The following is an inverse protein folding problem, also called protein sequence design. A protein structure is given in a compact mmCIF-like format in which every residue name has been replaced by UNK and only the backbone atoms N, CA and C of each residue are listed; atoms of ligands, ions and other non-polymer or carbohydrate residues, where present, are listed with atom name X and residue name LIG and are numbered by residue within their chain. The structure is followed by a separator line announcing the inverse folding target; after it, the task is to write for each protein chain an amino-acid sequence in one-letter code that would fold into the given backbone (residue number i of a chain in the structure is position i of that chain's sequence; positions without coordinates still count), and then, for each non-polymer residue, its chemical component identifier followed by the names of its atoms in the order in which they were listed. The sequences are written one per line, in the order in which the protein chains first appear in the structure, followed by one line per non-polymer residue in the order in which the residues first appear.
data_IF_232104492672
#
_entry.id   IF_232104492672
#
_cell.length_a   1.000
_cell.length_b   1.000
_cell.length_c   1.000
_cell.angle_alpha   90.00
_cell.angle_beta   90.00
_cell.angle_gamma   90.00
#
_symmetry.space_group_name_H-M   'P 1'
#
loop_
_entity.id
_entity.type
_entity.pdbx_description
1 polymer ?
#
# COMPACT_ATOMS: atom_id res chain seq x y z
N UNK A 1 -7.48 -1.09 -34.85
CA UNK A 1 -8.38 -0.50 -33.84
C UNK A 1 -6.80 -0.53 -32.81
N UNK A 2 -6.05 0.56 -32.59
CA UNK A 2 -4.93 0.63 -31.22
C UNK A 2 -5.62 0.41 -30.11
N UNK A 3 -5.25 -1.05 -29.47
CA UNK A 3 -6.14 -1.09 -27.92
C UNK A 3 -5.55 0.11 -27.29
N UNK A 4 -6.46 0.94 -26.59
CA UNK A 4 -5.94 1.72 -24.95
C UNK A 4 -5.09 0.51 -24.40
N UNK A 5 -4.07 0.56 -23.85
CA UNK A 5 -3.44 0.22 -22.83
C UNK A 5 -4.31 -0.10 -21.60
N UNK A 6 -4.38 -1.03 -21.18
CA UNK A 6 -5.58 -1.64 -20.50
C UNK A 6 -4.11 -0.19 -19.01
N UNK A 7 -5.49 -0.15 -18.02
CA UNK A 7 -5.14 0.65 -16.76
C UNK A 7 -4.10 -0.52 -16.08
N UNK A 8 -3.48 -0.55 -15.83
CA UNK A 8 -3.01 -1.61 -14.35
C UNK A 8 -2.40 -0.49 -13.39
N UNK A 9 -2.99 -0.88 -12.08
CA UNK A 9 -2.32 -0.74 -10.70
C UNK A 9 -2.11 -1.96 -10.21
N UNK A 10 -1.45 -1.41 -8.66
CA UNK A 10 -0.75 -2.82 -8.05
C UNK A 10 -0.81 -2.26 -6.65
N UNK A 11 -0.17 -3.35 -5.84
CA UNK A 11 -0.14 -3.03 -4.36
C UNK A 11 1.06 -4.23 -4.28
N UNK A 12 2.31 -3.45 -3.34
CA UNK A 12 2.87 -4.69 -2.91
C UNK A 12 2.54 -5.62 -1.51
N UNK A 13 2.81 -6.90 -1.12
CA UNK A 13 2.00 -7.43 -0.49
C UNK A 13 3.51 -8.77 0.09
N UNK A 14 3.09 -9.36 0.60
CA UNK A 14 4.09 -10.32 1.52
C UNK A 14 4.51 -11.05 0.11
N UNK A 15 6.48 -10.66 0.32
CA UNK A 15 7.00 -11.35 -0.66
C UNK A 15 6.61 -11.63 -2.08
N UNK A 16 6.32 -10.01 -2.20
CA UNK A 16 5.33 -10.32 -4.01
C UNK A 16 4.74 -9.26 -3.97
N UNK A 17 3.63 -9.23 -5.42
CA UNK A 17 2.70 -8.06 -5.48
C UNK A 17 1.48 -8.79 -5.74
N UNK A 18 0.99 -7.54 -5.82
CA UNK A 18 -0.71 -7.59 -6.06
C UNK A 18 -0.72 -7.13 -7.81
N UNK A 19 -1.49 -7.15 -8.75
CA UNK A 19 -1.44 -6.40 -10.04
C UNK A 19 -3.11 -6.68 -10.15
N UNK A 20 -3.91 -5.24 -10.56
CA UNK A 20 -5.28 -5.22 -10.63
C UNK A 20 -5.24 -4.66 -12.22
N UNK A 21 -6.03 -5.22 -13.02
CA UNK A 21 -6.79 -5.03 -14.34
C UNK A 21 -8.04 -4.84 -14.20
N UNK A 22 -8.46 -4.15 -15.17
CA UNK A 22 -10.38 -3.92 -15.52
C UNK A 22 -11.22 -5.03 -14.82
N UNK A 23 -10.51 -6.60 -15.33
CA UNK A 23 -11.68 -8.00 -14.68
C UNK A 23 -11.03 -8.70 -14.22
N UNK A 24 -9.84 -8.55 -13.61
CA UNK A 24 -8.82 -9.68 -13.58
C UNK A 24 -8.50 -8.93 -12.04
N UNK A 25 -8.05 -9.86 -10.54
CA UNK A 25 -6.91 -8.91 -9.99
C UNK A 25 -5.82 -10.43 -10.02
N UNK A 26 -4.56 -11.04 -9.95
CA UNK A 26 -3.43 -11.36 -10.23
C UNK A 26 -2.48 -10.76 -8.97
N UNK A 27 -2.09 -12.50 -8.20
CA UNK A 27 -1.31 -12.31 -7.37
C UNK A 27 -0.23 -13.14 -7.26
N UNK A 28 0.83 -12.70 -7.07
CA UNK A 28 2.26 -13.59 -7.11
C UNK A 28 3.20 -13.18 -6.27
N UNK A 29 3.51 -14.30 -5.77
CA UNK A 29 4.59 -14.04 -4.25
C UNK A 29 5.27 -15.78 -4.14
N UNK A 30 6.85 -14.86 -3.78
CA UNK A 30 7.73 -16.21 -3.32
C UNK A 30 7.08 -16.64 -2.14
N UNK A 31 7.22 -18.31 -2.30
CA UNK A 31 7.07 -19.30 -1.07
C UNK A 31 8.20 -19.12 0.05
N UNK A 32 8.15 -19.72 1.33
CA UNK A 32 9.64 -19.90 1.66
C UNK A 32 10.66 -21.04 0.94
N UNK A 33 9.87 -21.96 0.11
CA UNK A 33 10.95 -23.10 -0.58
C UNK A 33 11.31 -22.00 -1.86
N UNK A 34 11.40 -21.07 -2.08
CA UNK A 34 11.74 -20.11 -3.21
C UNK A 34 11.14 -20.56 -4.61
N UNK A 35 9.83 -21.04 -4.61
CA UNK A 35 8.55 -21.54 -6.04
C UNK A 35 7.93 -20.10 -5.79
N UNK A 36 7.36 -20.14 -7.02
CA UNK A 36 6.04 -18.90 -7.24
C UNK A 36 5.12 -19.28 -6.85
N UNK A 37 4.47 -18.91 -5.89
CA UNK A 37 3.12 -18.82 -6.02
C UNK A 37 2.29 -17.83 -6.56
N UNK A 38 1.33 -18.11 -7.59
CA UNK A 38 1.04 -17.79 -8.51
C UNK A 38 -0.83 -17.73 -8.35
N UNK A 39 -1.56 -16.82 -8.28
CA UNK A 39 -2.94 -16.72 -7.70
C UNK A 39 -3.81 -15.61 -8.71
N UNK A 40 -4.94 -15.99 -9.22
CA UNK A 40 -5.88 -15.04 -10.24
C UNK A 40 -7.27 -15.35 -10.02
N UNK A 41 -8.05 -14.26 -9.90
CA UNK A 41 -9.27 -14.09 -9.79
C UNK A 41 -10.05 -12.83 -10.39
N UNK A 42 -11.28 -13.36 -10.93
CA UNK A 42 -11.93 -12.33 -11.56
C UNK A 42 -12.57 -11.45 -10.99
N UNK A 43 -12.62 -9.90 -11.25
CA UNK A 43 -13.12 -8.83 -10.63
C UNK A 43 -14.85 -8.53 -10.21
N UNK A 44 -15.05 -8.66 -8.99
CA UNK A 44 -17.15 -8.89 -8.92
C UNK A 44 -17.15 -7.79 -8.94
N UNK A 45 -17.44 -6.48 -9.89
CA UNK A 45 -17.44 -5.38 -9.46
C UNK A 45 -19.13 -4.92 -8.98
N UNK A 46 -19.78 -4.28 -8.28
CA UNK A 46 -20.76 -3.32 -8.39
C UNK A 46 -20.57 -2.58 -9.48
N UNK A 47 -19.91 -1.78 -9.57
CA UNK A 47 -19.98 -1.13 -10.68
C UNK A 47 -20.54 -1.19 -11.93
N UNK A 48 -20.20 -2.54 -12.37
CA UNK A 48 -20.53 -3.06 -13.73
C UNK A 48 -22.06 -3.48 -13.69
N UNK A 49 -22.82 -3.77 -12.29
CA UNK A 49 -24.24 -4.32 -12.06
C UNK A 49 -25.36 -3.30 -11.65
N UNK A 50 -24.71 -2.23 -10.91
CA UNK A 50 -25.67 -0.68 -10.59
C UNK A 50 -25.69 0.27 -11.50
N UNK A 51 -26.61 0.76 -11.89
CA UNK A 51 -26.67 2.71 -12.04
C UNK A 51 -26.02 3.57 -11.50
N UNK A 52 -26.35 2.99 -10.11
CA UNK A 52 -26.03 3.73 -8.94
C UNK A 52 -25.05 4.14 -8.64
N UNK A 53 -23.96 2.51 -8.67
CA UNK A 53 -22.59 3.12 -8.18
C UNK A 53 -21.51 3.59 -9.53
N UNK A 54 -22.65 3.60 -10.63
CA UNK A 54 -21.90 5.04 -11.71
C UNK A 54 -21.67 6.35 -11.46
N UNK A 55 -22.06 7.05 -10.36
CA UNK A 55 -22.61 7.89 -10.20
C UNK A 55 -21.02 8.80 -9.39
N UNK A 56 -20.46 9.75 -9.63
CA UNK A 56 -18.89 10.09 -9.53
C UNK A 56 -18.58 10.01 -8.07
N UNK A 57 -19.84 10.78 -6.67
CA UNK A 57 -18.87 10.03 -5.34
C UNK A 57 -19.46 8.65 -5.38
N UNK A 58 -20.37 8.05 -5.08
CA UNK A 58 -20.12 6.87 -5.06
C UNK A 58 -19.61 5.30 -5.83
N UNK A 59 -19.10 6.36 -7.12
CA UNK A 59 -18.29 5.17 -7.79
C UNK A 59 -17.17 5.58 -7.02
N UNK A 60 -16.42 6.76 -6.36
CA UNK A 60 -14.88 6.80 -5.79
C UNK A 60 -15.16 5.86 -4.50
N UNK A 61 -16.35 5.80 -3.73
CA UNK A 61 -16.53 5.07 -2.84
C UNK A 61 -16.75 3.94 -3.03
N UNK A 62 -17.26 3.03 -3.88
CA UNK A 62 -17.07 2.00 -4.60
C UNK A 62 -15.82 1.23 -4.90
N UNK A 63 -15.13 2.03 -5.47
CA UNK A 63 -13.92 1.54 -5.99
C UNK A 63 -12.87 1.63 -4.76
N UNK A 64 -12.70 2.30 -3.83
CA UNK A 64 -12.22 2.50 -2.58
C UNK A 64 -12.41 1.23 -1.79
N UNK A 65 -13.62 0.91 -1.95
CA UNK A 65 -14.20 0.02 -0.95
C UNK A 65 -13.63 -1.37 -1.54
N UNK A 66 -13.93 -1.56 -3.25
CA UNK A 66 -13.29 -2.57 -3.77
C UNK A 66 -12.12 -2.87 -3.65
N UNK A 67 -11.09 -1.45 -4.07
CA UNK A 67 -9.43 -2.03 -3.96
C UNK A 67 -9.31 -2.00 -2.44
N UNK A 68 -9.52 -1.58 -1.19
CA UNK A 68 -9.62 -2.31 0.19
C UNK A 68 -9.73 -3.41 0.25
N UNK A 69 -10.92 -4.21 0.07
CA UNK A 69 -11.27 -5.33 0.22
C UNK A 69 -10.50 -6.26 -0.31
N UNK A 70 -9.71 -6.29 -1.86
CA UNK A 70 -8.93 -6.39 -2.57
C UNK A 70 -7.45 -6.52 -2.08
N UNK A 71 -7.59 -5.45 -1.55
CA UNK A 71 -6.32 -5.17 -1.17
C UNK A 71 -5.58 -6.02 0.17
N UNK A 72 -6.46 -6.24 1.24
CA UNK A 72 -6.42 -6.85 2.37
C UNK A 72 -6.53 -8.06 2.07
N UNK A 73 -7.49 -8.63 1.40
CA UNK A 73 -7.36 -10.29 0.85
C UNK A 73 -6.56 -10.70 0.38
N UNK A 74 -5.64 -10.59 -0.63
CA UNK A 74 -4.14 -10.12 -1.44
C UNK A 74 -3.27 -10.45 -0.21
N UNK A 75 -2.95 -9.73 0.47
CA UNK A 75 -2.25 -9.40 1.66
C UNK A 75 -2.10 -10.51 2.58
N UNK A 76 -3.40 -10.60 2.89
CA UNK A 76 -3.73 -11.97 4.28
C UNK A 76 -3.46 -13.23 3.48
N UNK A 77 -3.80 -13.58 1.93
CA UNK A 77 -3.21 -14.62 1.22
C UNK A 77 -1.80 -14.90 0.96
N UNK A 78 -1.17 -13.45 0.94
CA UNK A 78 0.31 -13.71 1.13
C UNK A 78 1.17 -14.01 2.41
N UNK A 79 0.45 -13.71 3.00
CA UNK A 79 0.76 -13.85 4.34
C UNK A 79 0.54 -15.62 4.91
N UNK A 80 -0.81 -15.90 4.34
CA UNK A 80 -0.97 -17.57 4.66
C UNK A 80 0.11 -18.58 3.60
N UNK A 81 0.11 -17.82 2.90
CA UNK A 81 1.42 -18.51 1.92
C UNK A 81 2.94 -18.62 2.49
N UNK A 82 3.40 -17.32 3.21
CA UNK A 82 4.05 -17.74 4.15
C UNK A 82 4.59 -18.58 5.48
N UNK A 83 3.14 -18.70 5.68
CA UNK A 83 3.08 -20.01 7.20
C UNK A 83 3.50 -21.43 6.76
N UNK A 84 3.96 -22.15 7.52
CA UNK A 84 4.28 -23.39 7.23
C UNK A 84 2.54 -24.01 7.81
N UNK A 85 2.38 -25.42 6.96
CA UNK A 85 1.02 -25.55 7.03
C UNK A 85 0.68 -26.38 8.65
N UNK A 86 1.96 -26.18 9.68
CA UNK A 86 1.56 -26.49 10.99
C UNK A 86 1.69 -25.43 11.86
N UNK A 87 2.13 -23.96 11.53
CA UNK A 87 1.56 -22.62 12.43
C UNK A 87 1.11 -22.60 12.08
N UNK A 88 -0.18 -22.66 12.76
CA UNK A 88 -1.56 -21.99 12.93
C UNK A 88 -1.16 -20.79 13.84
N UNK A 89 -1.34 -19.43 13.85
CA UNK A 89 -1.23 -18.26 14.27
C UNK A 89 -2.14 -18.57 15.36
N UNK A 90 -1.36 -18.51 16.94
CA UNK A 90 -1.69 -18.82 18.25
C UNK A 90 -2.30 -17.69 18.44
N UNK A 91 -4.17 -17.86 18.77
CA UNK A 91 -4.74 -16.62 18.95
C UNK A 91 -4.59 -15.75 20.16
N UNK A 92 -4.13 -16.20 21.00
CA UNK A 92 -3.98 -15.81 22.01
C UNK A 92 -3.05 -14.82 21.99
N UNK A 93 -1.58 -15.02 22.18
CA UNK A 93 -0.56 -13.97 21.93
C UNK A 93 -0.44 -12.77 21.49
N UNK A 94 -1.30 -13.17 19.44
CA UNK A 94 -1.29 -12.38 19.41
C UNK A 94 -2.52 -10.88 19.08
N UNK A 95 -3.26 -11.21 19.85
CA UNK A 95 -3.86 -10.09 20.22
C UNK A 95 -3.09 -9.12 21.16
N UNK A 96 -2.52 -9.11 22.23
CA UNK A 96 -1.72 -7.91 22.90
C UNK A 96 -0.59 -7.79 22.38
N UNK A 97 -0.20 -8.09 21.40
CA UNK A 97 1.38 -7.91 20.44
C UNK A 97 0.59 -6.57 19.67
N UNK A 98 -0.46 -7.34 19.23
CA UNK A 98 -1.39 -6.07 18.17
C UNK A 98 -1.83 -5.09 18.75
N UNK A 99 -2.52 -5.75 19.95
CA UNK A 99 -2.87 -3.95 20.85
C UNK A 99 -1.95 -2.90 21.08
N UNK A 100 -0.96 -4.03 21.22
CA UNK A 100 0.48 -2.75 21.72
C UNK A 100 0.99 -2.25 20.33
N UNK A 101 0.84 -2.37 19.51
CA UNK A 101 1.44 -1.87 18.09
C UNK A 101 0.17 -1.10 18.06
N UNK A 102 -0.95 -1.49 17.96
CA UNK A 102 -2.10 -0.48 17.56
C UNK A 102 -1.98 0.87 18.63
N UNK A 103 -1.57 0.79 20.08
CA UNK A 103 -1.62 1.64 20.88
C UNK A 103 -0.43 2.54 20.59
N UNK A 104 0.99 1.55 20.15
CA UNK A 104 1.69 2.89 20.00
C UNK A 104 1.98 3.32 18.84
N UNK A 105 1.11 3.14 17.65
CA UNK A 105 1.07 3.87 16.37
C UNK A 105 -0.17 4.93 16.93
N UNK A 106 -1.27 4.94 17.54
CA UNK A 106 -1.83 5.89 17.84
C UNK A 106 -1.04 6.91 19.08
N UNK A 107 -0.28 6.29 20.10
CA UNK A 107 0.68 6.89 20.65
C UNK A 107 1.72 8.13 20.01
N UNK A 108 2.26 7.44 19.32
CA UNK A 108 2.67 7.84 18.18
C UNK A 108 2.29 8.83 16.95
N UNK A 109 1.64 8.78 16.48
CA UNK A 109 0.93 9.69 15.02
C UNK A 109 -0.16 10.47 15.40
N UNK A 110 -0.94 10.38 16.93
CA UNK A 110 -1.96 10.64 17.59
C UNK A 110 -1.31 11.63 18.75
N UNK A 111 -1.10 10.92 19.81
CA UNK A 111 -0.50 11.49 20.43
C UNK A 111 1.07 12.52 21.02
N UNK A 112 2.01 12.01 20.25
CA UNK A 112 3.29 12.86 20.22
C UNK A 112 2.61 14.09 19.30
N UNK A 113 2.20 14.49 18.73
CA UNK A 113 1.78 15.39 17.80
C UNK A 113 1.08 15.88 18.39
N UNK A 114 -0.36 16.06 19.29
CA UNK A 114 -1.09 16.62 20.14
C UNK A 114 -0.40 16.93 21.44
N UNK A 115 0.41 16.77 21.90
CA UNK A 115 2.01 16.82 22.85
C UNK A 115 2.24 18.29 22.80
N UNK A 116 3.20 17.67 21.20
CA UNK A 116 4.36 18.69 20.69
C UNK A 116 3.25 20.16 20.35
N UNK A 117 2.26 20.21 20.05
CA UNK A 117 1.37 21.08 19.80
C UNK A 117 0.77 21.99 20.62
N UNK A 118 0.31 21.02 21.75
CA UNK A 118 -0.02 21.99 23.08
C UNK A 118 1.35 22.37 24.21
N UNK A 119 2.47 22.01 23.78
CA UNK A 119 3.10 22.84 24.01
C UNK A 119 3.87 24.05 23.51
N UNK A 120 3.67 23.57 22.14
CA UNK A 120 4.13 25.28 21.38
C UNK A 120 2.93 26.18 21.47
N UNK A 121 1.84 25.75 22.09
CA UNK A 121 0.66 26.91 22.22
C UNK A 121 1.38 27.58 23.42
N UNK A 122 1.96 27.48 24.72
CA UNK A 122 2.31 28.22 25.19
C UNK A 122 3.60 29.54 24.77
N UNK A 123 3.84 29.29 23.76
CA UNK A 123 5.49 30.11 22.80
C UNK A 123 4.16 30.56 21.90
N UNK A 124 3.58 30.35 21.04
CA UNK A 124 3.37 30.64 19.80
C UNK A 124 1.60 30.75 19.90
N UNK A 125 1.28 32.52 20.13
CA UNK A 125 -0.26 33.13 20.39
C UNK A 125 -0.61 33.31 18.63
N UNK A 126 0.04 33.02 18.02
CA UNK A 126 -0.68 33.37 16.39
C UNK A 126 -1.55 31.54 16.30
N UNK A 127 -2.72 31.31 16.04
CA UNK A 127 -3.11 30.09 15.42
C UNK A 127 -2.87 29.19 13.98
N UNK A 128 -2.67 30.44 12.78
CA UNK A 128 -2.03 30.28 11.75
C UNK A 128 -0.39 29.71 12.01
N UNK A 129 0.01 30.40 12.66
CA UNK A 129 1.37 29.54 12.73
C UNK A 129 1.64 28.26 13.82
N UNK A 130 0.54 28.19 14.85
CA UNK A 130 0.45 26.99 15.52
C UNK A 130 0.13 25.78 14.21
N UNK A 131 -0.71 25.60 13.56
CA UNK A 131 -1.49 24.73 12.47
C UNK A 131 -0.79 24.79 11.79
N UNK A 132 0.75 25.45 11.27
CA UNK A 132 1.77 25.02 10.18
C UNK A 132 2.97 24.38 10.88
N UNK A 133 2.43 24.40 12.14
CA UNK A 133 3.79 24.03 13.15
C UNK A 133 3.34 22.53 13.42
N UNK A 134 2.16 22.63 13.87
CA UNK A 134 1.42 20.98 13.75
C UNK A 134 1.62 19.97 12.50
N UNK A 135 1.46 21.23 11.48
CA UNK A 135 1.09 20.36 10.01
C UNK A 135 2.69 19.88 9.73
N UNK A 136 3.90 20.69 9.75
CA UNK A 136 5.27 20.05 10.00
C UNK A 136 5.96 19.13 10.85
N UNK A 137 5.08 19.31 12.13
CA UNK A 137 5.74 18.18 13.37
C UNK A 137 4.90 16.86 12.67
N UNK A 138 3.67 16.78 12.18
CA UNK A 138 2.99 15.41 11.13
C UNK A 138 3.50 14.95 10.50
N UNK A 139 4.30 15.86 9.58
CA UNK A 139 4.85 15.42 8.33
C UNK A 139 6.31 15.38 8.49
N UNK A 140 6.68 15.76 9.62
CA UNK A 140 8.67 15.08 9.84
C UNK A 140 8.11 13.71 10.45
N UNK A 141 7.07 13.96 11.34
CA UNK A 141 7.34 12.86 12.29
C UNK A 141 6.47 11.39 11.07
N UNK A 142 5.83 11.67 10.48
CA UNK A 142 5.79 10.69 9.22
C UNK A 142 6.72 10.43 8.20
N UNK A 143 7.71 11.27 7.80
CA UNK A 143 8.50 11.09 7.04
C UNK A 143 9.92 10.11 7.94
N UNK A 144 9.98 10.96 9.00
CA UNK A 144 11.11 10.40 9.68
C UNK A 144 10.63 8.98 10.13
N UNK A 145 9.24 8.65 10.52
CA UNK A 145 9.07 6.95 10.90
C UNK A 145 9.02 6.58 9.20
N UNK A 146 8.55 6.48 8.25
CA UNK A 146 8.93 5.84 6.80
C UNK A 146 10.76 5.69 6.73
N UNK A 147 11.55 6.54 7.17
CA UNK A 147 12.68 6.50 6.77
C UNK A 147 13.52 5.40 8.19
N UNK A 148 12.75 5.36 9.31
CA UNK A 148 13.34 4.28 10.29
C UNK A 148 12.74 2.89 9.66
N UNK A 149 11.28 3.20 9.68
CA UNK A 149 11.50 0.98 9.31
C UNK A 149 12.26 1.06 7.89
N UNK A 150 12.27 1.85 7.12
CA UNK A 150 13.22 1.68 6.08
C UNK A 150 14.18 0.47 6.28
N UNK A 151 14.79 0.58 6.96
CA UNK A 151 16.00 -0.26 8.00
C UNK A 151 15.67 -1.97 7.94
N UNK A 152 14.35 -1.85 8.46
CA UNK A 152 13.90 -3.19 8.80
C UNK A 152 14.13 -4.35 7.40
N UNK A 153 14.70 -5.14 7.43
CA UNK A 153 14.85 -6.27 6.31
C UNK A 153 13.35 -6.54 5.86
N UNK A 154 12.39 -6.93 6.46
CA UNK A 154 11.08 -7.22 5.89
C UNK A 154 10.41 -6.22 4.86
N UNK A 155 10.55 -4.72 5.61
CA UNK A 155 10.04 -3.59 5.37
C UNK A 155 10.89 -3.34 4.01
N UNK A 156 12.11 -3.27 4.11
CA UNK A 156 13.01 -2.85 2.99
C UNK A 156 12.44 -3.80 1.58
N UNK A 157 12.26 -4.88 1.87
CA UNK A 157 11.67 -5.84 0.90
C UNK A 157 10.36 -5.86 0.58
N UNK A 158 9.58 -5.39 1.32
CA UNK A 158 7.91 -5.12 0.75
C UNK A 158 8.12 -3.67 -0.11
N UNK A 159 9.03 -2.58 0.09
CA UNK A 159 9.30 -1.46 -0.89
C UNK A 159 9.90 -1.84 -2.12
N UNK A 160 11.15 -3.18 -1.93
CA UNK A 160 11.56 -3.62 -3.32
C UNK A 160 10.72 -3.71 -4.14
N UNK A 161 9.49 -4.90 -3.43
CA UNK A 161 7.98 -5.34 -4.56
C UNK A 161 7.48 -3.92 -4.96
N UNK A 162 7.52 -3.19 -4.22
CA UNK A 162 6.86 -2.06 -4.50
C UNK A 162 7.17 -1.17 -5.82
N UNK A 163 8.66 -1.23 -5.64
CA UNK A 163 9.27 -0.53 -7.14
C UNK A 163 9.52 -1.93 -8.34
N UNK A 164 9.63 -2.56 -7.34
CA UNK A 164 9.16 -3.94 -9.48
C UNK A 164 7.64 -3.85 -9.80
N UNK A 165 6.41 -3.43 -8.75
CA UNK A 165 5.48 -3.40 -9.39
C UNK A 165 5.11 -2.12 -10.28
N UNK A 166 5.94 -0.61 -10.12
CA UNK A 166 6.01 -0.01 -11.22
C UNK A 166 6.58 0.11 -12.20
N UNK A 167 8.08 -0.64 -11.90
CA UNK A 167 8.85 -0.75 -12.88
C UNK A 167 8.24 -2.05 -13.83
N UNK A 168 7.05 -2.88 -13.74
CA UNK A 168 6.47 -3.69 -14.56
C UNK A 168 5.41 -3.16 -15.05
N UNK A 169 4.58 -1.92 -14.59
CA UNK A 169 4.00 -1.22 -15.03
C UNK A 169 4.42 -0.82 -16.19
N UNK A 170 5.68 0.48 -15.97
CA UNK A 170 6.18 1.24 -16.91
C UNK A 170 6.25 0.23 -18.05
N UNK A 171 7.16 -0.69 -17.93
CA UNK A 171 7.61 -1.76 -19.09
C UNK A 171 6.54 -2.32 -20.24
N UNK A 172 5.12 -2.52 -19.03
CA UNK A 172 3.74 -2.95 -20.25
C UNK A 172 3.44 -1.69 -20.87
N UNK A 173 3.47 -0.55 -20.09
CA UNK A 173 2.48 0.66 -20.80
C UNK A 173 3.44 0.64 -22.02
N UNK A 174 4.99 0.81 -22.47
CA UNK A 174 5.55 1.05 -23.19
C UNK A 174 5.31 -0.23 -24.21
N UNK A 175 4.88 -1.39 -24.08
CA UNK A 175 5.06 -2.48 -24.87
C UNK A 175 5.84 -3.25 -24.66
N UNK A 176 7.29 -3.40 -23.55
CA UNK A 176 8.20 -3.57 -23.36
C UNK A 176 7.96 -5.54 -23.23
N UNK A 177 8.58 -6.31 -23.21
CA UNK A 177 9.22 -7.54 -22.49
C UNK A 177 8.54 -7.60 -21.39
N UNK A 178 7.84 -8.33 -20.83
CA UNK A 178 8.09 -8.43 -19.28
C UNK A 178 9.30 -9.64 -18.30
N UNK A 179 10.58 -9.76 -19.22
CA UNK A 179 11.67 -9.97 -18.83
C UNK A 179 12.38 -8.92 -17.69
N UNK A 180 12.84 -9.51 -16.51
CA UNK A 180 13.86 -8.79 -15.57
C UNK A 180 14.33 -7.41 -16.15
N UNK A 181 15.35 -7.78 -17.27
CA UNK A 181 16.47 -7.50 -18.47
C UNK A 181 15.93 -6.14 -18.18
N UNK A 182 14.52 -6.02 -19.04
CA UNK A 182 13.65 -4.98 -19.57
C UNK A 182 12.96 -4.00 -18.56
N UNK A 183 12.73 -4.95 -17.08
CA UNK A 183 11.72 -4.24 -16.73
C UNK A 183 12.86 -3.04 -15.30
N UNK A 184 14.13 -3.78 -15.18
CA UNK A 184 15.05 -3.02 -14.63
C UNK A 184 15.58 -1.58 -14.61
N UNK A 185 15.47 -1.20 -16.03
CA UNK A 185 16.26 0.04 -16.58
C UNK A 185 14.75 0.85 -15.60
N UNK A 186 13.36 0.67 -15.66
CA UNK A 186 12.54 1.71 -15.12
C UNK A 186 12.66 2.38 -13.82
N UNK A 187 12.30 3.72 -14.08
CA UNK A 187 12.13 4.44 -12.55
C UNK A 187 11.27 3.87 -11.42
N UNK A 188 11.19 3.76 -10.65
CA UNK A 188 10.45 2.65 -9.33
C UNK A 188 9.38 4.30 -9.16
N UNK A 189 9.32 5.33 -9.58
CA UNK A 189 8.43 6.40 -9.57
C UNK A 189 7.40 5.86 -10.65
N UNK A 190 5.56 6.34 -10.18
CA UNK A 190 4.87 5.97 -11.13
C UNK A 190 4.04 7.34 -10.65
N UNK A 191 3.39 7.71 -11.92
CA UNK A 191 2.35 8.94 -11.66
C UNK A 191 0.89 8.63 -10.87
N UNK A 192 0.58 7.20 -10.97
CA UNK A 192 -0.22 6.55 -10.22
C UNK A 192 -0.03 5.85 -9.12
N UNK A 193 1.10 6.07 -8.48
CA UNK A 193 1.38 5.75 -7.03
C UNK A 193 0.62 7.00 -5.92
N UNK A 194 0.39 6.43 -4.99
CA UNK A 194 -0.16 7.81 -3.56
C UNK A 194 0.97 8.24 -3.23
N UNK A 195 2.08 7.49 -3.70
CA UNK A 195 3.26 8.70 -3.07
C UNK A 195 3.73 9.71 -3.65
N UNK A 196 2.98 9.89 -5.60
CA UNK A 196 3.48 11.10 -5.96
C UNK A 196 2.14 12.30 -5.72
N UNK A 197 1.38 12.32 -5.12
CA UNK A 197 1.05 12.84 -4.00
C UNK A 197 2.17 13.75 -3.41
N UNK A 198 2.85 13.18 -2.24
CA UNK A 198 4.00 14.03 -1.65
C UNK A 198 4.58 14.92 -2.53
N UNK A 199 4.91 14.94 -3.77
CA UNK A 199 5.33 15.43 -4.64
C UNK A 199 4.54 16.79 -5.55
N UNK A 200 3.54 16.85 -5.02
CA UNK A 200 2.48 17.27 -6.22
C UNK A 200 2.34 18.86 -5.04
#
# INVERSE_FOLDING_TARGET
MKQQPALYGGQAVIEGVMIRGRRTVALACRKPNGDIYRYREALRSPLVRSRLARLPFVRGVVVLWESLDYGIRMLMRSAEVQLDQDEQLGTGGNTLIMGAALGGALLLFIGVPYLATSLARAMIPSSVVLNVTEGLIRLALLVGYLVAISFLPDVRRVFAYHGAEHMTIHAFEHGDPLTPERIEPYPTAHPRCGTAFLLL
#
